data_IF_200264536949
#
_entry.id   IF_200264536949
#
_cell.length_a   1.000
_cell.length_b   1.000
_cell.length_c   1.000
_cell.angle_alpha   90.00
_cell.angle_beta   90.00
_cell.angle_gamma   90.00
#
_symmetry.space_group_name_H-M   'P 1'
#
loop_
_entity.id
_entity.type
_entity.pdbx_description
1 polymer ?
#
# COMPACT_ATOMS: atom_id res chain seq x y z
N UNK A 1 -37.27 -5.86 49.39
CA UNK A 1 -35.82 -6.42 50.09
C UNK A 1 -35.65 -7.51 49.36
N UNK A 2 -34.42 -7.33 49.60
CA UNK A 2 -33.08 -7.73 49.50
C UNK A 2 -32.39 -7.68 48.03
N UNK A 3 -31.18 -7.01 48.66
CA UNK A 3 -29.79 -6.71 47.96
C UNK A 3 -28.74 -7.96 47.29
N UNK A 4 -27.96 -8.16 46.38
CA UNK A 4 -26.94 -8.62 46.39
C UNK A 4 -25.83 -7.49 45.49
N UNK A 5 -25.14 -6.78 45.81
CA UNK A 5 -24.05 -6.85 45.83
C UNK A 5 -22.86 -7.29 44.44
N UNK A 6 -22.00 -6.48 44.06
CA UNK A 6 -20.78 -6.45 43.64
C UNK A 6 -19.89 -7.73 43.11
N UNK A 7 -18.86 -7.74 42.73
CA UNK A 7 -17.55 -7.29 42.79
C UNK A 7 -17.20 -7.16 41.21
N UNK A 8 -16.72 -5.99 40.51
CA UNK A 8 -15.12 -5.52 40.11
C UNK A 8 -14.40 -6.21 38.88
N UNK A 9 -14.12 -5.45 37.85
CA UNK A 9 -12.54 -5.38 37.56
C UNK A 9 -12.42 -6.79 36.59
N UNK A 10 -12.43 -6.62 35.36
CA UNK A 10 -11.31 -6.86 34.22
C UNK A 10 -10.92 -5.77 33.10
N UNK A 11 -10.26 -4.78 33.45
CA UNK A 11 -9.58 -3.36 32.45
C UNK A 11 -9.60 -3.96 31.16
N UNK A 12 -10.17 -3.20 30.57
CA UNK A 12 -9.54 -2.65 29.20
C UNK A 12 -9.39 -1.05 29.03
N UNK A 13 -8.16 -1.10 29.32
CA UNK A 13 -8.07 0.65 29.24
C UNK A 13 -7.61 0.49 27.53
N UNK A 14 -7.66 1.86 26.94
CA UNK A 14 -7.19 2.38 25.37
C UNK A 14 -8.39 2.10 24.20
N UNK A 15 -8.82 3.12 24.08
CA UNK A 15 -8.24 4.26 24.03
C UNK A 15 -9.68 5.20 22.91
N UNK A 16 -10.22 6.43 23.75
CA UNK A 16 -10.60 7.49 23.19
C UNK A 16 -11.14 7.39 21.55
N UNK A 17 -12.39 7.23 21.64
CA UNK A 17 -13.40 7.67 19.80
C UNK A 17 -14.56 8.99 20.40
N UNK A 18 -13.39 9.80 21.72
CA UNK A 18 -14.19 11.06 21.32
C UNK A 18 -13.32 12.25 21.33
N UNK A 19 -13.80 12.71 19.77
CA UNK A 19 -12.84 13.92 19.03
C UNK A 19 -14.18 14.10 17.98
N UNK A 20 -15.20 14.63 18.78
CA UNK A 20 -15.86 15.68 17.77
C UNK A 20 -15.85 16.60 17.55
N UNK A 21 -14.65 17.25 16.85
CA UNK A 21 -15.19 18.99 15.85
C UNK A 21 -15.44 18.66 14.15
N UNK A 22 -17.06 19.39 14.97
CA UNK A 22 -17.74 19.55 13.30
C UNK A 22 -17.34 20.25 12.26
N UNK A 23 -16.58 19.61 11.68
CA UNK A 23 -16.07 20.68 10.19
C UNK A 23 -16.20 19.44 8.56
N UNK A 24 -17.44 19.76 7.92
CA UNK A 24 -17.86 19.30 7.01
C UNK A 24 -17.96 17.84 6.73
N UNK A 25 -19.39 17.21 6.80
CA UNK A 25 -19.70 15.61 6.37
C UNK A 25 -19.20 15.72 5.00
N UNK A 26 -18.90 15.65 4.23
CA UNK A 26 -18.16 15.07 2.79
C UNK A 26 -18.14 13.86 3.02
N UNK A 27 -19.37 13.53 2.65
CA UNK A 27 -19.81 11.91 2.50
C UNK A 27 -18.68 11.39 1.45
N UNK A 28 -17.14 11.57 1.70
CA UNK A 28 -16.13 11.07 0.66
C UNK A 28 -16.73 9.38 0.60
N UNK A 29 -16.79 9.68 -1.24
CA UNK A 29 -16.70 8.28 -1.41
C UNK A 29 -15.98 7.21 -1.19
N UNK A 30 -16.39 6.21 -0.21
CA UNK A 30 -15.91 5.53 0.73
C UNK A 30 -15.76 4.43 -1.07
N UNK A 31 -14.21 5.05 -1.63
CA UNK A 31 -13.86 4.11 -2.72
C UNK A 31 -13.45 2.45 -2.29
N UNK A 32 -14.11 1.48 -3.59
CA UNK A 32 -14.01 0.25 -2.75
C UNK A 32 -12.67 0.34 -1.97
N UNK A 33 -12.52 -1.06 -1.14
CA UNK A 33 -11.55 -1.29 -0.49
C UNK A 33 -10.36 -2.46 -1.15
N UNK A 34 -9.30 -1.67 -1.85
CA UNK A 34 -8.03 -2.72 -2.10
C UNK A 34 -8.02 -2.87 -0.76
N UNK A 35 -7.25 -4.02 -1.04
CA UNK A 35 -6.69 -5.25 0.41
C UNK A 35 -4.93 -4.09 0.14
N UNK A 36 -4.37 -4.23 1.35
CA UNK A 36 -3.69 -3.80 1.79
C UNK A 36 -1.89 -4.27 0.29
N UNK A 37 -2.35 -5.72 0.44
CA UNK A 37 -1.33 -6.26 -0.48
C UNK A 37 -1.51 -5.82 -2.33
N UNK A 38 -3.08 -5.81 -2.68
CA UNK A 38 -3.03 -5.27 -3.94
C UNK A 38 -2.42 -3.57 -4.09
N UNK A 39 -2.21 -2.74 -3.22
CA UNK A 39 -2.04 -1.50 -3.39
C UNK A 39 -0.47 -1.79 -3.19
N UNK A 40 0.16 -2.66 -2.49
CA UNK A 40 1.57 -2.68 -1.92
C UNK A 40 1.96 -2.83 -3.99
N UNK A 41 1.31 -4.19 -4.40
CA UNK A 41 1.65 -4.31 -5.79
C UNK A 41 1.74 -3.45 -6.81
N UNK A 42 0.51 -2.69 -6.60
CA UNK A 42 -0.29 -1.53 -7.60
C UNK A 42 1.20 -0.42 -7.17
N UNK A 43 1.76 -0.14 -6.69
CA UNK A 43 2.50 0.88 -6.11
C UNK A 43 4.41 1.00 -6.32
N UNK A 44 4.50 -0.76 -6.49
CA UNK A 44 5.65 -1.48 -6.99
C UNK A 44 5.32 -1.51 -8.39
N UNK A 45 4.47 -1.66 -8.93
CA UNK A 45 4.89 -2.18 -10.51
C UNK A 45 4.50 -0.33 -11.21
N UNK A 46 4.11 0.26 -10.41
CA UNK A 46 4.33 1.94 -10.33
C UNK A 46 5.40 2.77 -10.66
N UNK A 47 6.05 2.23 -9.82
CA UNK A 47 7.49 2.42 -8.89
C UNK A 47 8.58 2.13 -10.36
N UNK A 48 8.26 0.27 -10.62
CA UNK A 48 9.54 -0.21 -11.50
C UNK A 48 9.45 0.49 -12.95
N UNK A 49 8.07 0.68 -13.29
CA UNK A 49 7.60 0.90 -14.40
C UNK A 49 8.13 2.37 -14.89
N UNK A 50 8.02 3.30 -14.11
CA UNK A 50 8.40 4.51 -14.38
C UNK A 50 10.06 4.91 -14.29
N UNK A 51 10.52 3.91 -13.35
CA UNK A 51 12.26 3.96 -13.46
C UNK A 51 13.01 2.98 -14.69
N UNK A 52 12.20 2.17 -15.10
CA UNK A 52 12.46 1.47 -16.34
C UNK A 52 13.34 2.31 -17.74
N UNK A 53 13.12 3.13 -17.57
CA UNK A 53 13.95 4.27 -18.69
C UNK A 53 13.60 4.11 -20.56
N UNK A 54 12.80 2.74 -19.91
CA UNK A 54 12.60 2.36 -21.62
C UNK A 54 11.37 3.31 -22.51
N UNK A 55 10.74 4.52 -22.01
CA UNK A 55 9.97 5.43 -22.58
C UNK A 55 10.59 6.82 -21.93
N UNK A 56 11.45 7.36 -23.49
CA UNK A 56 12.37 8.12 -23.29
C UNK A 56 11.62 9.68 -23.23
N UNK A 57 12.00 10.68 -23.20
CA UNK A 57 11.60 12.29 -22.46
C UNK A 57 10.07 12.39 -23.44
N UNK A 58 10.34 11.97 -24.72
CA UNK A 58 9.01 12.44 -25.43
C UNK A 58 7.66 11.69 -25.90
N UNK A 59 7.76 10.53 -25.60
CA UNK A 59 6.76 9.43 -25.55
C UNK A 59 5.75 10.12 -25.02
N UNK A 60 4.43 10.26 -25.73
CA UNK A 60 3.05 10.75 -25.11
C UNK A 60 2.99 10.45 -23.70
N UNK A 61 3.02 11.20 -22.41
CA UNK A 61 3.09 10.68 -21.12
C UNK A 61 1.50 10.07 -20.71
N UNK A 62 0.36 10.04 -21.50
CA UNK A 62 -1.22 9.74 -21.18
C UNK A 62 -0.82 8.23 -22.00
N UNK A 63 -0.40 8.14 -23.06
CA UNK A 63 0.46 6.45 -23.20
C UNK A 63 1.14 5.59 -22.34
N UNK A 64 1.98 6.38 -21.86
CA UNK A 64 2.82 5.76 -21.27
C UNK A 64 2.47 5.20 -19.94
N UNK A 65 1.21 6.07 -19.09
CA UNK A 65 0.51 6.00 -18.20
C UNK A 65 -0.37 4.81 -18.34
N UNK A 66 -1.47 4.82 -19.60
CA UNK A 66 -2.27 3.92 -19.73
C UNK A 66 -1.89 2.59 -19.84
N UNK A 67 -0.40 2.39 -20.24
CA UNK A 67 0.44 1.30 -20.42
C UNK A 67 0.81 0.99 -18.87
N UNK A 68 0.96 1.62 -18.11
CA UNK A 68 1.56 1.24 -16.64
C UNK A 68 0.24 0.66 -16.43
N UNK A 69 -0.75 1.39 -16.64
CA UNK A 69 -2.13 0.77 -15.64
C UNK A 69 -2.75 -0.31 -16.11
N UNK A 70 -2.66 -1.04 -17.62
CA UNK A 70 -2.80 -1.98 -18.11
C UNK A 70 -1.88 -3.09 -17.28
N UNK A 71 -0.20 -2.56 -17.08
CA UNK A 71 0.86 -3.48 -15.88
C UNK A 71 0.05 -4.29 -15.20
N UNK A 72 -0.40 -2.42 -14.34
CA UNK A 72 -1.60 -2.81 -12.95
C UNK A 72 -2.50 -3.85 -12.97
N UNK A 73 -3.55 -3.82 -13.79
CA UNK A 73 -4.26 -4.49 -13.72
C UNK A 73 -4.34 -6.33 -14.12
N UNK A 74 -2.96 -6.46 -15.16
CA UNK A 74 -2.92 -7.45 -15.52
C UNK A 74 -2.16 -8.25 -14.03
N UNK A 75 -1.39 -7.74 -13.17
CA UNK A 75 -1.12 -8.32 -12.33
C UNK A 75 -1.94 -8.61 -11.15
N UNK A 76 -3.02 -7.54 -11.05
CA UNK A 76 -3.80 -7.86 -9.85
C UNK A 76 -4.68 -8.99 -10.09
N UNK A 77 -5.09 -9.10 -11.45
CA UNK A 77 -5.77 -10.25 -12.38
C UNK A 77 -5.23 -11.77 -11.54
N UNK A 78 -3.93 -11.49 -12.14
CA UNK A 78 -2.83 -12.65 -11.98
C UNK A 78 -3.02 -13.30 -10.85
N UNK A 79 -2.00 -12.45 -9.68
CA UNK A 79 -1.89 -12.45 -8.41
C UNK A 79 -3.07 -12.98 -7.40
N UNK A 80 -3.95 -11.79 -7.68
CA UNK A 80 -5.49 -11.72 -6.35
C UNK A 80 -6.72 -11.90 -7.10
N UNK A 81 -6.62 -12.69 -8.34
CA UNK A 81 -7.45 -12.76 -8.81
C UNK A 81 -9.11 -11.64 -9.25
N UNK A 82 -8.22 -10.47 -8.87
CA UNK A 82 -9.26 -9.22 -8.66
C UNK A 82 -9.16 -8.65 -9.96
N UNK A 83 -10.40 -8.54 -10.62
CA UNK A 83 -11.44 -7.52 -11.68
C UNK A 83 -11.31 -6.02 -11.32
N UNK A 84 -10.37 -5.38 -11.61
CA UNK A 84 -10.62 -3.83 -11.36
C UNK A 84 -11.00 -2.91 -12.79
N UNK A 85 -11.28 -2.12 -12.77
CA UNK A 85 -11.37 -1.35 -13.93
C UNK A 85 -9.68 0.07 -14.10
N UNK A 86 -9.63 0.02 -15.27
CA UNK A 86 -8.56 1.47 -15.39
C UNK A 86 -8.80 2.50 -14.42
N UNK A 87 -9.89 3.07 -14.26
CA UNK A 87 -10.48 4.33 -13.51
C UNK A 87 -10.51 4.25 -12.23
N UNK A 88 -10.81 2.91 -11.82
CA UNK A 88 -10.51 2.76 -10.32
C UNK A 88 -9.40 2.46 -9.38
N UNK A 89 -8.20 2.25 -10.68
CA UNK A 89 -7.35 2.20 -10.42
C UNK A 89 -6.43 3.91 -10.40
N UNK A 90 -6.84 4.68 -11.45
CA UNK A 90 -6.54 6.00 -11.11
C UNK A 90 -6.92 6.93 -10.10
N UNK A 91 -8.31 6.42 -9.64
CA UNK A 91 -8.67 7.19 -8.50
C UNK A 91 -7.93 6.72 -7.28
N UNK A 92 -8.01 5.38 -7.16
CA UNK A 92 -7.20 4.92 -5.83
C UNK A 92 -5.79 5.31 -6.37
N UNK A 93 -5.14 5.44 -6.78
CA UNK A 93 -3.64 6.39 -6.69
C UNK A 93 -3.77 7.36 -6.31
N UNK A 94 -4.82 8.18 -7.08
CA UNK A 94 -5.20 9.88 -6.51
C UNK A 94 -5.12 9.67 -4.89
N UNK A 95 -6.21 9.05 -4.78
CA UNK A 95 -6.47 8.76 -3.34
C UNK A 95 -5.82 8.47 -2.51
N UNK A 96 -4.36 7.77 -2.90
CA UNK A 96 -3.35 7.07 -2.14
C UNK A 96 -2.10 8.59 -1.70
N UNK A 97 -2.11 8.94 -3.06
CA UNK A 97 -1.32 10.64 -3.17
C UNK A 97 -1.60 11.61 -2.22
N UNK A 98 -2.91 11.58 -2.15
CA UNK A 98 -4.17 13.10 -2.01
C UNK A 98 -3.90 13.25 -0.72
N UNK A 99 -5.08 11.76 0.27
CA UNK A 99 -5.33 11.69 1.26
C UNK A 99 -5.30 10.84 2.32
N UNK A 100 -4.59 9.48 1.60
CA UNK A 100 -3.83 8.65 2.39
C UNK A 100 -2.43 8.39 2.91
N UNK A 101 -1.78 9.96 3.28
CA UNK A 101 -0.65 9.42 3.15
C UNK A 101 -0.05 8.66 4.45
N UNK A 102 -0.45 8.23 5.54
CA UNK A 102 -0.36 7.10 6.01
C UNK A 102 -0.03 5.86 5.67
N UNK A 103 -1.18 5.86 4.84
CA UNK A 103 -1.12 4.69 4.37
C UNK A 103 -0.09 4.17 2.83
N UNK A 104 -0.03 5.97 2.39
CA UNK A 104 1.68 5.25 1.33
C UNK A 104 2.90 5.36 2.06
N UNK A 105 3.10 5.72 2.97
CA UNK A 105 4.25 5.95 4.00
C UNK A 105 4.19 3.89 4.64
N UNK A 106 3.39 3.48 5.03
CA UNK A 106 3.28 2.32 5.19
C UNK A 106 3.91 1.60 3.82
N UNK A 107 3.37 1.60 2.76
CA UNK A 107 3.70 0.78 1.55
C UNK A 107 4.73 1.17 1.12
N UNK A 108 5.22 2.14 1.14
CA UNK A 108 6.56 2.95 0.70
C UNK A 108 7.70 2.08 1.58
N UNK A 109 7.11 1.91 2.88
CA UNK A 109 8.13 0.99 4.26
C UNK A 109 8.19 -0.37 3.50
N UNK A 110 7.17 -0.81 3.36
CA UNK A 110 7.13 -2.12 3.15
C UNK A 110 8.08 -2.34 1.76
N UNK A 111 8.05 -2.05 0.70
CA UNK A 111 8.30 -1.52 -0.82
C UNK A 111 10.12 -1.15 -0.69
N UNK A 112 10.75 -0.22 0.45
CA UNK A 112 12.42 -0.33 0.84
C UNK A 112 12.88 -1.76 1.62
N UNK A 113 11.70 -1.92 2.73
CA UNK A 113 12.61 -2.73 3.21
C UNK A 113 12.58 -4.60 2.17
N UNK A 114 12.09 -4.40 1.03
CA UNK A 114 12.27 -5.71 0.14
C UNK A 114 13.20 -5.30 -0.97
N UNK A 115 13.34 -3.93 -1.25
CA UNK A 115 14.43 -3.48 -2.21
C UNK A 115 16.04 -3.63 -1.23
N UNK A 116 16.27 -3.82 0.12
CA UNK A 116 17.23 -3.69 0.93
C UNK A 116 17.61 -5.05 0.86
N UNK A 117 16.52 -5.95 1.37
CA UNK A 117 17.16 -7.44 1.35
C UNK A 117 17.77 -8.04 0.50
N UNK A 118 17.33 -7.76 -1.22
CA UNK A 118 18.09 -8.13 -2.42
C UNK A 118 19.21 -7.81 -2.34
N UNK A 119 19.42 -6.44 -2.09
CA UNK A 119 21.18 -6.18 -1.96
C UNK A 119 22.29 -6.44 -1.09
N UNK A 120 21.53 -7.65 -0.15
CA UNK A 120 22.81 -8.96 0.59
C UNK A 120 23.55 -9.20 -0.52
N UNK A 121 24.64 -9.37 -0.93
CA UNK A 121 25.69 -10.23 -1.29
C UNK A 121 25.86 -11.42 -1.27
N UNK A 122 25.32 -12.26 -1.16
CA UNK A 122 25.39 -13.94 -0.55
C UNK A 122 26.33 -14.22 -1.20
N UNK A 123 28.08 -14.05 -1.10
CA UNK A 123 29.24 -14.73 -0.95
C UNK A 123 30.54 -14.22 -0.97
N UNK A 124 31.03 -14.20 0.22
CA UNK A 124 32.05 -14.91 -0.15
C UNK A 124 32.54 -15.93 1.08
N UNK A 125 32.92 -17.09 0.16
CA UNK A 125 33.23 -18.34 0.77
C UNK A 125 33.74 -18.11 1.36
N UNK A 126 34.64 -17.87 2.85
CA UNK A 126 35.86 -18.05 3.21
C UNK A 126 36.56 -19.13 2.95
N UNK A 127 37.20 -19.72 1.70
CA UNK A 127 37.88 -20.91 2.01
C UNK A 127 39.26 -20.60 2.75
N UNK A 128 39.42 -21.10 4.10
CA UNK A 128 40.63 -20.92 4.66
C UNK A 128 41.02 -22.08 4.33
N UNK A 129 42.71 -21.85 3.09
CA UNK A 129 43.56 -22.99 3.32
C UNK A 129 44.49 -23.36 4.20
N UNK A 130 44.69 -24.14 5.17
CA UNK A 130 45.80 -24.31 6.10
C UNK A 130 46.84 -24.65 5.71
N UNK A 131 48.01 -24.29 5.86
CA UNK A 131 49.43 -24.55 5.98
C UNK A 131 50.24 -24.69 7.11
#
# INVERSE_FOLDING_TARGET
MVETQQVLNSSNEEESLEQATSRSRRRRFKASNMSFEEMVEMVNILKRANYDGKYGPYLNPNVRKAKIMTKVLKSLRQNFGVRRSKEQLRKRWSDLNLGEQDQYRRIKKVLLKSDVQVVVPKSSHFTSDSA
#
